data_IF_707844023636
#
_entry.id   IF_707844023636
#
_cell.length_a   1.000
_cell.length_b   1.000
_cell.length_c   1.000
_cell.angle_alpha   90.00
_cell.angle_beta   90.00
_cell.angle_gamma   90.00
#
_symmetry.space_group_name_H-M   'P 1'
#
loop_
_entity.id
_entity.type
_entity.pdbx_description
1 polymer ?
#
# COMPACT_ATOMS: atom_id res chain seq x y z
N UNK A 1 12.34 13.58 45.09
CA UNK A 1 12.93 12.59 44.09
C UNK A 1 11.62 11.88 43.28
N UNK A 2 10.41 11.37 43.43
CA UNK A 2 8.74 10.64 42.81
C UNK A 2 8.76 11.47 41.34
N UNK A 3 8.55 12.94 41.04
CA UNK A 3 7.89 13.75 39.99
C UNK A 3 9.12 12.97 38.48
N UNK A 4 10.02 12.86 38.82
CA UNK A 4 10.59 12.79 37.25
C UNK A 4 10.50 11.37 37.06
N UNK A 5 10.43 10.70 38.16
CA UNK A 5 9.92 9.11 37.67
C UNK A 5 8.66 8.63 36.53
N UNK A 6 7.56 9.56 37.07
CA UNK A 6 6.01 9.78 36.59
C UNK A 6 6.01 10.38 35.14
N UNK A 7 6.93 11.31 34.54
CA UNK A 7 7.52 11.63 33.77
C UNK A 7 7.84 10.98 32.87
N UNK A 8 8.91 10.32 33.21
CA UNK A 8 9.82 9.45 32.46
C UNK A 8 8.83 7.98 31.71
N UNK A 9 8.27 7.47 33.16
CA UNK A 9 7.45 6.50 33.02
C UNK A 9 6.28 6.59 31.38
N UNK A 10 5.54 7.92 31.83
CA UNK A 10 4.52 9.03 30.77
C UNK A 10 5.37 9.28 29.61
N UNK A 11 6.22 9.21 29.31
CA UNK A 11 7.21 9.54 28.09
C UNK A 11 7.43 8.15 27.36
N UNK A 12 7.94 7.40 27.73
CA UNK A 12 8.08 5.50 27.95
C UNK A 12 6.77 5.32 27.14
N UNK A 13 5.70 5.21 27.59
CA UNK A 13 4.28 4.81 27.46
C UNK A 13 3.77 5.50 25.89
N UNK A 14 4.47 6.52 25.93
CA UNK A 14 3.69 7.34 24.85
C UNK A 14 4.34 7.06 23.22
N UNK A 15 5.76 6.74 23.90
CA UNK A 15 6.76 5.97 22.95
C UNK A 15 6.50 4.70 22.75
N UNK A 16 6.03 4.40 23.11
CA UNK A 16 5.47 2.22 22.91
C UNK A 16 4.43 2.96 22.37
N UNK A 17 3.69 3.70 22.62
CA UNK A 17 2.96 4.14 22.04
C UNK A 17 2.54 4.17 20.38
N UNK A 18 3.55 4.91 20.02
CA UNK A 18 4.24 5.50 18.69
C UNK A 18 4.44 4.74 18.07
N UNK A 19 4.79 3.49 18.43
CA UNK A 19 5.88 2.19 17.42
C UNK A 19 4.79 1.02 16.56
N UNK A 20 3.44 1.10 16.84
CA UNK A 20 2.09 0.14 16.22
C UNK A 20 2.65 -0.52 14.97
N UNK A 21 3.21 0.08 14.25
CA UNK A 21 3.67 -0.09 12.54
C UNK A 21 5.09 -0.47 12.54
N UNK A 22 5.69 -0.32 13.67
CA UNK A 22 7.43 -0.09 13.35
C UNK A 22 7.80 -1.44 13.23
N UNK A 23 7.18 -2.36 14.04
CA UNK A 23 6.90 -4.10 13.99
C UNK A 23 6.88 -5.08 12.61
N UNK A 24 5.35 -4.68 11.87
CA UNK A 24 5.10 -5.21 10.83
C UNK A 24 5.67 -4.87 9.45
N UNK A 25 6.46 -3.07 9.68
CA UNK A 25 7.01 -2.34 8.74
C UNK A 25 8.63 -3.30 8.72
N UNK A 26 9.22 -3.28 9.66
CA UNK A 26 10.82 -4.11 9.39
C UNK A 26 10.58 -6.06 9.14
N UNK A 27 9.35 -6.38 9.51
CA UNK A 27 9.20 -7.42 9.52
C UNK A 27 9.39 -7.79 8.90
N UNK A 28 8.04 -7.17 7.73
CA UNK A 28 7.21 -7.18 6.12
C UNK A 28 9.04 -6.78 5.12
N UNK A 29 9.65 -5.66 5.56
CA UNK A 29 10.37 -5.44 5.24
C UNK A 29 12.06 -6.38 4.49
N UNK A 30 12.37 -7.31 5.99
CA UNK A 30 13.05 -8.00 6.16
C UNK A 30 12.44 -8.99 5.58
N UNK A 31 11.60 -9.34 4.89
CA UNK A 31 10.47 -10.77 4.38
C UNK A 31 10.83 -10.53 2.90
N UNK A 32 11.01 -9.15 2.41
CA UNK A 32 10.60 -9.14 0.82
C UNK A 32 11.95 -8.73 0.50
N UNK A 33 12.90 -8.45 1.18
CA UNK A 33 14.40 -8.18 1.30
C UNK A 33 15.52 -9.00 0.13
N UNK A 34 15.16 -10.19 0.19
CA UNK A 34 15.83 -11.81 -0.41
C UNK A 34 15.10 -10.79 -1.75
N UNK A 35 14.28 -10.63 -2.80
CA UNK A 35 13.21 -10.76 -3.52
C UNK A 35 14.19 -9.09 -4.06
N UNK A 36 15.10 -8.62 -3.38
CA UNK A 36 15.96 -7.34 -4.00
C UNK A 36 17.50 -7.74 -4.33
N UNK A 37 17.75 -9.01 -4.03
CA UNK A 37 18.79 -9.53 -4.39
C UNK A 37 18.80 -10.35 -5.81
N UNK A 38 17.73 -10.43 -6.33
CA UNK A 38 17.42 -11.39 -7.85
C UNK A 38 17.29 -9.92 -8.61
N UNK A 39 17.19 -8.52 -7.90
CA UNK A 39 17.14 -7.40 -8.89
C UNK A 39 18.48 -6.58 -9.65
N UNK A 40 18.64 -6.08 -10.38
CA UNK A 40 19.99 -5.24 -10.71
C UNK A 40 20.00 -4.36 -9.22
N UNK A 41 21.58 -3.26 -9.20
CA UNK A 41 21.27 -2.43 -8.38
C UNK A 41 20.84 -1.72 -8.42
N UNK A 42 20.40 -0.81 -9.91
CA UNK A 42 19.50 0.44 -10.07
C UNK A 42 17.94 -0.14 -9.65
N UNK A 43 17.17 -1.34 -9.91
CA UNK A 43 16.20 -1.83 -10.01
C UNK A 43 15.95 -1.83 -7.86
N UNK A 44 16.96 -2.59 -7.94
CA UNK A 44 16.81 -2.66 -6.38
C UNK A 44 16.88 -1.32 -5.26
N UNK A 45 18.00 -0.51 -5.31
CA UNK A 45 17.50 1.19 -5.25
C UNK A 45 16.47 1.37 -5.19
N UNK A 46 15.55 1.54 -6.59
CA UNK A 46 14.13 2.19 -6.70
C UNK A 46 13.33 1.24 -6.00
N UNK A 47 13.19 -0.01 -5.83
CA UNK A 47 12.89 -0.90 -5.25
C UNK A 47 12.60 -0.25 -3.07
N UNK A 48 13.96 -0.50 -2.84
CA UNK A 48 13.92 -0.58 -1.69
C UNK A 48 13.20 1.60 -1.36
N UNK A 49 13.49 2.49 -2.32
CA UNK A 49 13.10 4.09 -2.52
C UNK A 49 11.28 3.67 -2.24
N UNK A 50 11.01 3.15 -2.82
CA UNK A 50 9.59 3.24 -3.56
C UNK A 50 9.02 2.40 -1.83
N UNK A 51 9.58 1.09 -0.85
CA UNK A 51 9.36 0.86 0.54
C UNK A 51 9.79 1.68 1.49
N UNK A 52 10.68 2.47 1.25
CA UNK A 52 10.86 3.17 2.25
C UNK A 52 9.67 4.20 2.06
N UNK A 53 9.26 4.66 0.88
CA UNK A 53 8.04 6.20 1.19
C UNK A 53 7.28 5.32 1.47
N UNK A 54 6.62 4.20 0.91
CA UNK A 54 5.61 3.80 1.42
C UNK A 54 5.53 3.48 2.80
N UNK A 55 6.96 2.94 3.83
CA UNK A 55 6.70 2.70 5.34
C UNK A 55 6.70 3.86 5.52
N UNK A 56 7.15 5.14 5.62
CA UNK A 56 7.12 6.47 5.91
C UNK A 56 5.99 7.25 5.96
N UNK A 57 5.18 6.83 4.85
CA UNK A 57 3.81 7.26 4.84
C UNK A 57 2.67 6.68 5.57
N UNK A 58 3.40 5.04 6.01
CA UNK A 58 2.25 4.42 6.87
C UNK A 58 2.77 4.84 8.19
N UNK A 59 3.88 5.29 8.58
CA UNK A 59 4.51 5.60 9.91
C UNK A 59 3.82 6.61 10.52
N UNK A 60 3.58 7.86 9.58
CA UNK A 60 2.81 9.00 9.45
C UNK A 60 1.58 8.97 9.75
N UNK A 61 0.78 8.22 8.95
CA UNK A 61 -0.79 8.43 8.85
C UNK A 61 -1.02 7.57 9.62
N UNK A 62 -0.51 6.15 10.59
CA UNK A 62 -1.38 5.18 11.12
C UNK A 62 -1.66 5.90 12.62
N UNK A 63 -0.66 6.99 13.22
CA UNK A 63 -1.32 7.43 14.51
C UNK A 63 -2.67 8.41 14.27
N UNK A 64 -2.62 8.63 13.15
CA UNK A 64 -3.61 9.86 12.87
C UNK A 64 -4.89 9.43 12.82
N UNK A 65 -5.22 8.48 12.46
CA UNK A 65 -6.52 7.61 11.63
C UNK A 65 -6.63 6.11 12.23
N UNK A 66 -6.01 5.33 12.84
CA UNK A 66 -5.98 3.69 13.23
C UNK A 66 -6.50 4.12 14.77
N UNK A 67 -7.80 3.45 15.23
CA UNK A 67 -7.97 3.57 16.16
C UNK A 67 -7.89 2.20 17.25
N UNK A 68 -7.28 1.14 17.12
CA UNK A 68 -6.95 -0.35 17.47
C UNK A 68 -5.79 -0.24 18.08
N UNK A 69 -5.73 -1.02 18.64
CA UNK A 69 -4.37 -1.69 19.85
C UNK A 69 -3.18 -1.90 18.91
N UNK A 70 -3.81 -3.02 17.94
CA UNK A 70 -2.80 -3.35 17.33
C UNK A 70 -2.69 -2.94 15.46
N UNK A 71 -1.97 -3.04 14.53
CA UNK A 71 -2.00 -2.99 13.36
C UNK A 71 -2.78 -3.81 13.06
N UNK A 72 -3.22 -4.69 12.90
CA UNK A 72 -3.95 -5.46 12.64
C UNK A 72 -3.54 -6.51 11.65
N UNK A 73 -4.17 -8.02 11.34
CA UNK A 73 -3.22 -8.90 9.93
C UNK A 73 -3.70 -8.23 8.66
N UNK A 74 -4.78 -7.57 8.59
CA UNK A 74 -5.32 -7.10 7.35
C UNK A 74 -4.24 -5.77 6.60
N UNK A 75 -3.71 -5.22 7.45
CA UNK A 75 -2.99 -3.99 7.47
C UNK A 75 -1.37 -4.58 6.86
N UNK A 76 -1.39 -5.73 7.51
CA UNK A 76 0.13 -6.08 7.28
C UNK A 76 0.22 -6.82 6.23
N UNK A 77 -0.86 -7.78 5.82
CA UNK A 77 -0.97 -8.20 4.49
C UNK A 77 -1.26 -7.25 3.25
N UNK A 78 -2.30 -5.81 3.34
CA UNK A 78 -1.70 -4.47 2.09
C UNK A 78 -0.48 -4.14 2.91
N UNK A 79 0.29 -3.95 3.74
CA UNK A 79 1.82 -3.74 3.22
C UNK A 79 3.15 -4.73 3.02
N UNK A 80 2.25 -6.08 3.04
CA UNK A 80 3.30 -6.96 2.00
C UNK A 80 2.88 -6.72 0.68
N UNK A 81 1.53 -6.77 0.51
CA UNK A 81 1.11 -6.17 -0.97
C UNK A 81 2.02 -5.06 -1.97
N UNK A 82 2.08 -4.04 -1.17
CA UNK A 82 3.07 -2.54 -1.25
C UNK A 82 4.70 -2.98 -1.29
N UNK A 83 4.89 -4.34 -0.63
CA UNK A 83 6.37 -4.24 -0.65
C UNK A 83 6.25 -5.46 -1.99
N UNK A 84 5.65 -6.22 -1.93
CA UNK A 84 5.36 -6.48 -3.23
C UNK A 84 5.40 -5.86 -4.85
N UNK A 85 4.67 -5.07 -4.31
CA UNK A 85 4.42 -3.86 -5.51
C UNK A 85 5.68 -2.92 -5.84
N UNK A 86 6.53 -2.70 -4.47
CA UNK A 86 7.50 -2.14 -4.90
C UNK A 86 8.83 -2.96 -5.84
N UNK A 87 8.33 -4.00 -4.85
CA UNK A 87 9.95 -5.21 -6.07
C UNK A 87 9.60 -5.22 -7.54
N UNK A 88 8.35 -4.90 -8.17
CA UNK A 88 7.80 -5.35 -9.21
C UNK A 88 8.04 -3.74 -10.17
N UNK A 89 7.80 -2.72 -9.41
CA UNK A 89 7.64 -1.25 -10.11
C UNK A 89 8.67 -1.00 -10.75
N UNK A 90 9.89 -1.20 -10.59
CA UNK A 90 11.54 -1.22 -11.07
C UNK A 90 11.94 -1.99 -12.15
N UNK A 91 11.12 -2.99 -12.66
CA UNK A 91 11.21 -4.52 -13.66
C UNK A 91 10.10 -3.43 -15.03
N UNK A 92 9.29 -3.27 -14.20
CA UNK A 92 8.47 -2.41 -15.62
C UNK A 92 9.09 -0.89 -15.67
N UNK A 93 9.64 -0.18 -14.96
CA UNK A 93 10.16 1.37 -15.47
C UNK A 93 10.98 0.87 -16.04
N UNK A 94 12.08 0.13 -15.64
CA UNK A 94 13.74 0.19 -15.77
C UNK A 94 14.07 -0.33 -17.23
N UNK A 95 13.40 -1.94 -17.61
CA UNK A 95 13.27 -3.11 -17.96
C UNK A 95 12.28 -3.50 -19.28
N UNK A 96 11.36 -2.45 -19.61
CA UNK A 96 10.28 -2.55 -20.30
C UNK A 96 10.83 -3.07 -21.88
N UNK A 97 11.15 -4.07 -21.65
CA UNK A 97 11.28 -5.11 -23.07
C UNK A 97 11.91 -6.70 -23.08
N UNK A 98 11.03 -7.21 -22.76
CA UNK A 98 11.21 -9.11 -23.02
C UNK A 98 10.07 -9.87 -22.84
N UNK A 99 9.65 -10.70 -23.29
CA UNK A 99 8.36 -11.93 -23.31
C UNK A 99 8.43 -12.37 -21.74
N UNK A 100 10.06 -12.67 -21.11
CA UNK A 100 10.65 -13.21 -20.12
C UNK A 100 9.63 -12.28 -18.84
N UNK A 101 9.34 -11.51 -18.98
CA UNK A 101 9.30 -10.16 -17.74
C UNK A 101 7.66 -10.19 -17.86
N UNK A 102 6.80 -10.39 -18.64
CA UNK A 102 5.36 -10.50 -18.66
C UNK A 102 4.85 -11.75 -18.32
N UNK A 103 5.03 -12.68 -18.62
CA UNK A 103 4.94 -14.14 -17.30
C UNK A 103 4.78 -13.37 -15.76
N UNK A 104 6.28 -13.11 -15.53
CA UNK A 104 6.16 -12.86 -14.25
C UNK A 104 5.47 -11.85 -13.56
N UNK A 105 5.48 -10.54 -14.31
CA UNK A 105 4.81 -9.45 -14.19
C UNK A 105 3.22 -9.46 -13.41
N UNK A 106 2.98 -10.14 -14.96
CA UNK A 106 1.13 -10.81 -14.59
C UNK A 106 1.20 -11.64 -13.43
N UNK A 107 1.79 -12.93 -13.26
CA UNK A 107 1.83 -13.93 -12.16
C UNK A 107 1.54 -13.29 -10.91
N UNK A 108 2.36 -11.88 -11.24
CA UNK A 108 3.25 -11.58 -9.60
C UNK A 108 1.51 -9.70 -9.18
N UNK A 109 1.23 -9.53 -10.52
CA UNK A 109 -0.18 -9.00 -10.27
C UNK A 109 -0.98 -9.61 -9.85
N UNK A 110 -1.55 -10.70 -10.27
CA UNK A 110 -2.48 -11.90 -9.84
C UNK A 110 -2.53 -12.05 -8.72
N UNK A 111 -1.38 -12.50 -8.26
CA UNK A 111 -0.80 -12.96 -6.62
C UNK A 111 -1.23 -11.61 -5.84
N UNK A 112 -0.64 -10.28 -6.27
CA UNK A 112 -0.87 -9.34 -5.76
C UNK A 112 -2.81 -9.22 -5.24
N UNK A 113 -3.38 -9.14 -6.32
CA UNK A 113 -4.52 -8.97 -6.32
C UNK A 113 -5.67 -10.40 -5.75
N UNK A 114 -5.35 -11.72 -5.65
CA UNK A 114 -5.69 -12.63 -4.66
C UNK A 114 -5.50 -12.52 -3.38
N UNK A 115 -4.12 -11.12 -2.97
CA UNK A 115 -4.30 -11.28 -1.59
C UNK A 115 -4.93 -9.82 -0.82
N UNK A 116 -5.40 -9.09 -2.03
CA UNK A 116 -6.27 -7.97 -1.66
C UNK A 116 -7.79 -9.02 -1.42
N UNK A 117 -8.33 -9.72 -1.91
CA UNK A 117 -9.58 -10.52 -1.72
C UNK A 117 -8.70 -11.27 0.27
N UNK A 118 -8.16 -11.71 0.18
CA UNK A 118 -7.65 -12.57 1.66
C UNK A 118 -7.91 -11.60 2.93
N UNK A 119 -7.10 -9.83 2.66
CA UNK A 119 -7.32 -8.82 3.52
C UNK A 119 -8.58 -8.51 3.56
N UNK A 120 -9.34 -7.97 3.00
CA UNK A 120 -11.00 -8.17 3.10
C UNK A 120 -11.65 -8.81 3.44
N UNK A 121 -11.06 -10.36 3.25
CA UNK A 121 -11.64 -11.36 4.40
C UNK A 121 -11.51 -11.36 5.65
N UNK A 122 -10.08 -10.89 6.10
CA UNK A 122 -9.50 -10.91 7.34
C UNK A 122 -9.78 -9.69 7.93
N UNK A 123 -10.29 -8.56 7.49
CA UNK A 123 -10.86 -7.34 8.22
C UNK A 123 -12.27 -7.53 8.48
N UNK A 124 -13.35 -8.37 7.81
CA UNK A 124 -13.92 -8.89 7.76
C UNK A 124 -14.59 -9.66 9.28
N UNK A 125 -13.76 -10.78 9.20
CA UNK A 125 -13.67 -11.70 9.95
C UNK A 125 -13.38 -11.45 11.83
N UNK A 126 -12.10 -10.58 11.60
CA UNK A 126 -11.40 -9.98 12.80
C UNK A 126 -12.10 -8.61 13.64
N UNK A 127 -13.00 -8.10 12.80
CA UNK A 127 -13.96 -7.08 12.98
C UNK A 127 -12.69 -6.03 13.18
N UNK A 128 -11.92 -6.16 12.55
CA UNK A 128 -10.85 -4.87 12.81
C UNK A 128 -11.02 -3.67 11.44
N UNK A 129 -11.88 -3.18 11.09
CA UNK A 129 -12.12 -2.51 9.66
C UNK A 129 -11.78 -1.11 10.40
N UNK A 130 -11.04 -0.37 9.71
CA UNK A 130 -10.05 0.71 10.41
C UNK A 130 -10.60 1.80 8.93
N UNK A 131 -10.75 3.43 9.12
CA UNK A 131 -10.45 4.04 8.01
C UNK A 131 -9.21 4.43 7.47
N UNK A 132 -8.05 4.37 8.70
CA UNK A 132 -6.54 4.21 7.93
C UNK A 132 -6.30 2.95 6.89
N UNK A 133 -7.03 1.45 7.45
CA UNK A 133 -7.07 0.76 6.43
C UNK A 133 -7.59 0.53 4.93
N UNK A 134 -9.03 1.37 4.81
CA UNK A 134 -9.27 1.65 3.70
C UNK A 134 -9.19 2.08 2.81
N UNK A 135 -8.66 3.72 3.58
CA UNK A 135 -7.62 4.39 2.74
C UNK A 135 -6.13 3.86 2.24
N UNK A 136 -5.79 3.05 2.95
CA UNK A 136 -4.18 2.50 2.55
C UNK A 136 -4.78 1.59 1.69
N UNK A 137 -5.24 0.27 1.62
CA UNK A 137 -5.69 -0.80 0.81
C UNK A 137 -6.03 0.06 -0.84
N UNK A 138 -6.68 1.25 -1.04
CA UNK A 138 -6.98 2.06 -1.97
C UNK A 138 -5.99 2.47 -2.71
N UNK A 139 -4.84 3.08 -2.00
CA UNK A 139 -3.91 3.58 -2.25
C UNK A 139 -3.00 2.41 -3.13
N UNK A 140 -2.36 1.33 -2.07
CA UNK A 140 -1.87 0.25 -2.85
C UNK A 140 -2.59 -0.28 -4.18
N UNK A 141 -3.87 -0.42 -4.03
CA UNK A 141 -4.69 -0.38 -5.06
C UNK A 141 -4.34 0.18 -6.73
N UNK A 142 -4.47 1.31 -6.37
CA UNK A 142 -4.13 2.88 -7.32
C UNK A 142 -2.82 2.91 -7.78
N UNK A 143 -1.90 2.17 -6.86
CA UNK A 143 -0.42 1.91 -7.30
C UNK A 143 -0.62 0.82 -8.48
N UNK A 144 -1.46 -0.56 -8.02
CA UNK A 144 -1.43 -1.52 -8.74
C UNK A 144 -1.81 -1.61 -9.86
N UNK A 145 -3.10 -0.74 -10.04
CA UNK A 145 -3.58 0.03 -11.58
C UNK A 145 -2.32 0.71 -12.01
N UNK A 146 -1.79 1.68 -11.74
CA UNK A 146 -0.94 2.49 -12.38
C UNK A 146 0.24 1.80 -12.63
N UNK A 147 0.92 0.72 -12.06
CA UNK A 147 1.68 -0.01 -12.79
C UNK A 147 1.49 -1.00 -13.60
N UNK A 148 0.24 -0.94 -13.88
CA UNK A 148 -0.38 -2.32 -15.17
C UNK A 148 -0.62 -1.47 -16.10
N UNK A 149 -1.02 -0.21 -15.80
CA UNK A 149 -1.64 0.52 -16.84
C UNK A 149 0.33 1.22 -17.43
N UNK A 150 1.17 1.26 -16.90
CA UNK A 150 2.48 1.93 -17.16
C UNK A 150 2.79 0.97 -17.64
N UNK A 151 3.12 -0.85 -17.28
CA UNK A 151 3.38 -1.98 -17.97
C UNK A 151 2.45 -2.19 -19.40
N UNK A 152 1.06 -1.91 -20.10
CA UNK A 152 0.87 -1.78 -20.88
C UNK A 152 1.16 -1.03 -22.09
N UNK A 153 0.76 0.04 -21.14
CA UNK A 153 1.69 1.22 -22.11
C UNK A 153 3.07 0.83 -22.81
N UNK A 154 4.25 0.53 -21.79
CA UNK A 154 5.54 0.39 -22.11
C UNK A 154 5.64 -1.04 -23.36
N UNK A 155 4.96 -1.45 -23.04
CA UNK A 155 4.74 -2.88 -23.80
C UNK A 155 4.32 -2.86 -25.20
N UNK A 156 3.89 -2.00 -25.23
CA UNK A 156 3.37 -1.44 -26.90
C UNK A 156 1.58 -1.80 -26.93
N UNK A 157 0.98 -2.39 -26.15
CA UNK A 157 -0.35 -2.81 -25.78
C UNK A 157 -1.13 -1.74 -25.98
N UNK A 158 -1.39 -0.91 -25.60
CA UNK A 158 -1.80 0.16 -25.37
C UNK A 158 -1.10 1.58 -25.25
N UNK A 159 -2.21 3.00 -25.82
CA UNK A 159 -1.24 4.06 -25.51
C UNK A 159 -1.28 4.65 -24.61
N UNK A 160 -0.92 5.54 -24.39
CA UNK A 160 -0.03 6.42 -23.22
C UNK A 160 -1.69 6.71 -22.13
N UNK A 161 -2.99 6.78 -23.13
CA UNK A 161 -4.10 7.59 -22.59
C UNK A 161 -4.45 6.24 -20.77
N UNK A 162 -4.26 5.34 -21.63
CA UNK A 162 -4.29 4.12 -19.96
C UNK A 162 -3.84 4.45 -18.37
N UNK A 163 -2.74 5.29 -19.03
CA UNK A 163 -2.00 5.82 -17.75
C UNK A 163 -3.49 6.73 -16.77
N UNK A 164 -4.59 7.17 -17.66
CA UNK A 164 -5.41 7.90 -16.99
C UNK A 164 -6.33 7.29 -16.02
N UNK A 165 -6.41 5.62 -16.26
CA UNK A 165 -6.90 5.17 -15.58
C UNK A 165 -6.14 5.05 -14.18
N UNK A 166 -4.85 4.33 -13.95
CA UNK A 166 -4.22 5.00 -12.90
C UNK A 166 -4.15 5.68 -12.19
N UNK A 167 -4.14 7.35 -13.07
CA UNK A 167 -4.56 8.69 -12.49
C UNK A 167 -5.52 8.69 -11.85
N UNK A 168 -6.85 8.43 -12.08
CA UNK A 168 -8.16 8.36 -11.98
C UNK A 168 -8.34 8.88 -10.21
N UNK A 169 -7.69 8.17 -9.87
CA UNK A 169 -8.13 8.36 -8.04
C UNK A 169 -7.33 9.52 -7.50
N UNK A 170 -6.09 10.13 -8.04
CA UNK A 170 -5.44 11.12 -7.92
C UNK A 170 -6.35 12.09 -8.10
N UNK A 171 -6.60 12.17 -9.47
CA UNK A 171 -7.96 13.25 -10.36
C UNK A 171 -9.00 13.20 -9.41
N UNK A 172 -9.68 12.50 -8.78
CA UNK A 172 -10.69 12.25 -8.34
C UNK A 172 -10.05 13.32 -6.68
N UNK A 173 -9.12 12.92 -6.08
CA UNK A 173 -8.39 13.47 -4.27
C UNK A 173 -8.34 15.06 -5.07
N UNK A 174 -7.85 15.58 -6.47
CA UNK A 174 -7.47 16.67 -6.51
C UNK A 174 -8.94 17.43 -7.32
N UNK A 175 -9.52 16.71 -7.50
CA UNK A 175 -11.36 17.58 -8.09
C UNK A 175 -12.31 17.72 -6.40
N UNK A 176 -11.57 16.90 -5.72
CA UNK A 176 -12.52 17.00 -4.05
C UNK A 176 -12.16 18.30 -3.04
N UNK A 177 -11.06 18.81 -3.76
CA UNK A 177 -10.32 20.02 -3.66
C UNK A 177 -11.26 20.89 -4.11
N UNK A 178 -11.33 20.72 -5.44
CA UNK A 178 -12.32 22.20 -6.07
C UNK A 178 -13.66 21.71 -5.37
N UNK A 179 -14.17 20.54 -5.46
CA UNK A 179 -15.47 20.20 -4.94
C UNK A 179 -16.04 19.63 -3.74
N UNK A 180 -15.76 20.38 -2.93
CA UNK A 180 -15.66 19.79 -1.50
C UNK A 180 -16.90 19.02 -1.10
N UNK A 181 -18.00 18.64 -2.21
CA UNK A 181 -18.80 17.39 -2.04
C UNK A 181 -18.59 16.29 -2.65
N UNK A 182 -17.53 16.04 -3.68
CA UNK A 182 -16.71 14.83 -3.89
C UNK A 182 -15.93 14.31 -2.82
N UNK A 183 -15.73 14.94 -1.85
CA UNK A 183 -14.59 14.52 -0.66
C UNK A 183 -15.08 13.98 0.38
N UNK A 184 -16.87 14.05 0.27
CA UNK A 184 -17.53 13.02 1.67
C UNK A 184 -17.81 11.75 0.88
N UNK A 185 -17.68 11.20 2.55
CA UNK A 185 -17.75 9.58 2.51
C UNK A 185 -19.21 9.51 1.85
N UNK A 186 -18.55 8.44 0.55
CA UNK A 186 -20.04 7.93 -0.04
C UNK A 186 -20.95 6.99 1.30
N UNK A 187 -22.23 6.93 1.41
CA UNK A 187 -22.69 6.52 2.08
C UNK A 187 -22.82 5.04 1.36
N UNK A 188 -23.09 3.94 2.87
CA UNK A 188 -23.04 2.51 2.06
C UNK A 188 -23.53 2.12 1.93
N UNK A 189 -23.29 1.41 1.00
CA UNK A 189 -24.22 0.59 -0.07
C UNK A 189 -23.61 -0.94 -0.94
N UNK A 190 -24.77 -1.66 -0.40
CA UNK A 190 -24.41 -3.40 -0.61
C UNK A 190 -23.85 -3.11 -1.91
N UNK A 191 -24.72 -2.79 -2.86
CA UNK A 191 -24.65 -2.75 -4.13
C UNK A 191 -22.91 -2.59 -4.74
N UNK A 192 -22.41 -1.90 -4.27
CA UNK A 192 -20.64 -1.14 -4.53
C UNK A 192 -19.98 -2.35 -3.79
N UNK A 193 -20.08 -3.01 -2.68
CA UNK A 193 -19.52 -4.11 -1.93
C UNK A 193 -19.54 -5.13 -2.55
N UNK A 194 -20.64 -5.76 -3.47
CA UNK A 194 -20.65 -6.43 -3.92
C UNK A 194 -19.88 -6.51 -5.72
N UNK A 195 -20.16 -5.14 -6.26
CA UNK A 195 -19.31 -5.54 -7.33
C UNK A 195 -17.70 -4.64 -7.35
N UNK A 196 -17.53 -4.39 -6.18
CA UNK A 196 -15.95 -3.76 -6.05
C UNK A 196 -15.44 -4.92 -4.76
N UNK A 197 -15.61 -5.93 -5.02
CA UNK A 197 -14.99 -7.38 -3.76
C UNK A 197 -13.53 -7.34 -4.33
#
# INVERSE_FOLDING_TARGET
MTMQSTAASLAVHSEWRRNRALGPIIGVGVLTAPGAIWLGAPQAAVAAALYCAVAIIVAARVQAFHPFATFGAANSVTLFRAALLSLVAPLVLLEASGERHFTLIFGLAVFILLLDALDGWLARRAGTASRFGARFDMEVDAGLIMLLASFAWLDGKAGAWVLMVGLMRYGLVAAGWLFPKLARALPESRRRKIICV
#
